data_IF_248538295969
#
_entry.id   IF_248538295969
#
_cell.length_a   1.000
_cell.length_b   1.000
_cell.length_c   1.000
_cell.angle_alpha   90.00
_cell.angle_beta   90.00
_cell.angle_gamma   90.00
#
_symmetry.space_group_name_H-M   'P 1'
#
loop_
_entity.id
_entity.type
_entity.pdbx_description
1 polymer ?
#
# COMPACT_ATOMS: atom_id res chain seq x y z
N UNK A 1 10.43 15.77 15.76
CA UNK A 1 9.55 14.68 16.21
C UNK A 1 9.74 13.45 17.21
N UNK A 2 9.16 13.02 18.24
CA UNK A 2 9.46 11.63 18.75
C UNK A 2 8.64 11.17 18.13
N UNK A 3 8.81 9.93 17.36
CA UNK A 3 8.12 8.77 17.09
C UNK A 3 8.00 7.77 18.51
N UNK A 4 6.71 7.71 18.77
CA UNK A 4 6.58 6.60 20.07
C UNK A 4 6.80 5.40 19.30
N UNK A 5 7.24 4.28 19.84
CA UNK A 5 7.60 2.68 19.14
C UNK A 5 7.01 1.80 20.38
N UNK A 6 6.35 0.90 19.98
CA UNK A 6 6.38 -0.73 20.72
C UNK A 6 7.24 -0.87 20.84
N UNK A 7 7.93 -1.66 21.93
CA UNK A 7 9.05 -2.55 21.94
C UNK A 7 8.06 -3.85 21.15
N UNK A 8 9.48 -4.76 20.72
CA UNK A 8 8.74 -6.08 20.78
C UNK A 8 8.27 -6.94 21.44
N UNK A 9 7.51 -7.17 21.29
CA UNK A 9 6.63 -8.71 22.07
C UNK A 9 5.49 -9.57 21.14
N UNK A 10 5.59 -10.44 22.43
CA UNK A 10 4.36 -11.51 21.56
C UNK A 10 3.20 -11.22 22.28
N UNK A 11 2.89 -10.08 22.73
CA UNK A 11 1.66 -9.96 23.48
C UNK A 11 1.33 -8.51 22.40
N UNK A 12 0.11 -8.52 21.78
CA UNK A 12 -0.45 -7.98 21.29
C UNK A 12 -1.52 -6.37 22.13
N UNK A 13 -1.69 -6.39 23.38
CA UNK A 13 -1.86 -5.63 24.27
C UNK A 13 -1.60 -3.70 23.72
N UNK A 14 -0.31 -3.55 23.74
CA UNK A 14 0.17 -1.97 23.07
C UNK A 14 -0.46 -2.00 21.93
N UNK A 15 -0.36 -2.81 21.07
CA UNK A 15 -1.02 -2.91 19.22
C UNK A 15 -2.46 -2.14 19.59
N UNK A 16 -3.45 -2.96 20.70
CA UNK A 16 -4.76 -2.61 20.73
C UNK A 16 -4.90 -1.36 21.51
N UNK A 17 -4.19 -1.09 21.94
CA UNK A 17 -4.28 0.27 23.13
C UNK A 17 -3.69 1.42 22.00
N UNK A 18 -2.54 1.25 20.86
CA UNK A 18 -2.40 2.60 19.99
C UNK A 18 -3.31 2.45 18.87
N UNK A 19 -3.96 1.36 18.33
CA UNK A 19 -5.42 1.35 17.74
C UNK A 19 -6.62 2.17 17.88
N UNK A 20 -6.58 1.92 19.50
CA UNK A 20 -7.66 2.68 20.17
C UNK A 20 -7.63 4.29 20.47
N UNK A 21 -6.46 4.60 19.80
CA UNK A 21 -6.03 6.11 20.29
C UNK A 21 -5.52 6.76 18.76
N UNK A 22 -5.66 5.92 18.06
CA UNK A 22 -5.35 6.55 16.50
C UNK A 22 -6.62 6.57 15.53
N UNK A 23 -6.23 7.50 14.55
CA UNK A 23 -7.47 8.47 13.27
C UNK A 23 -6.99 7.89 12.54
N UNK A 24 -5.64 7.36 11.74
CA UNK A 24 -5.50 6.54 10.78
C UNK A 24 -4.37 5.58 10.81
N UNK A 25 -4.20 4.41 9.85
CA UNK A 25 -2.80 3.65 9.99
C UNK A 25 -1.98 3.80 8.95
N UNK A 26 -0.58 3.63 9.43
CA UNK A 26 -0.04 3.40 7.70
C UNK A 26 0.55 2.35 7.98
N UNK A 27 0.12 1.70 6.82
CA UNK A 27 0.76 0.27 6.75
C UNK A 27 1.79 -0.07 5.80
N UNK A 28 2.92 -0.37 6.32
CA UNK A 28 4.64 -0.10 5.78
C UNK A 28 5.18 -1.34 6.34
N UNK A 29 4.25 -2.78 6.73
CA UNK A 29 4.73 -3.66 7.00
C UNK A 29 5.66 -4.50 6.45
N UNK A 30 4.84 -4.81 4.87
CA UNK A 30 5.66 -5.55 3.66
C UNK A 30 5.31 -4.71 3.07
N UNK A 31 6.54 -4.58 1.44
CA UNK A 31 6.75 -4.30 0.27
C UNK A 31 6.66 -4.92 -0.67
N UNK A 32 7.36 -4.70 -1.83
CA UNK A 32 7.12 -6.07 -2.79
C UNK A 32 7.94 -7.13 -2.96
N UNK A 33 8.81 -6.83 -2.04
CA UNK A 33 9.56 -8.33 -1.98
C UNK A 33 9.29 -9.51 -1.31
N UNK A 34 7.71 -9.07 -0.59
CA UNK A 34 7.26 -9.97 0.58
C UNK A 34 6.25 -11.30 -0.42
N UNK A 35 6.98 -12.70 -0.18
CA UNK A 35 6.00 -13.90 -0.43
C UNK A 35 5.30 -14.65 0.59
N UNK A 36 3.79 -14.43 0.41
CA UNK A 36 3.28 -15.35 0.79
C UNK A 36 3.78 -16.61 1.59
N UNK A 37 3.03 -17.70 2.75
CA UNK A 37 1.74 -17.09 3.60
C UNK A 37 2.78 -15.56 4.65
N UNK A 38 1.71 -15.09 5.00
CA UNK A 38 2.10 -14.33 6.44
C UNK A 38 2.72 -14.95 7.88
N UNK A 39 3.19 -14.60 8.52
CA UNK A 39 3.48 -15.65 9.65
C UNK A 39 4.10 -14.04 11.02
N UNK A 40 3.88 -15.26 11.86
CA UNK A 40 4.40 -14.43 12.98
C UNK A 40 5.33 -13.48 12.95
N UNK A 41 5.37 -11.65 14.04
CA UNK A 41 4.39 -12.08 14.89
C UNK A 41 3.12 -10.98 13.85
N UNK A 42 3.31 -11.10 12.55
CA UNK A 42 2.43 -10.72 11.58
C UNK A 42 0.82 -10.83 11.34
N UNK A 43 0.75 -12.66 11.48
CA UNK A 43 -0.22 -13.28 11.70
C UNK A 43 -1.66 -13.18 12.80
N UNK A 44 -0.97 -12.03 13.75
CA UNK A 44 -1.49 -11.68 14.51
C UNK A 44 -1.95 -10.64 14.73
N UNK A 45 -1.15 -9.87 14.26
CA UNK A 45 -1.40 -8.03 13.83
C UNK A 45 -2.29 -7.74 12.68
N UNK A 46 -1.77 -8.27 11.73
CA UNK A 46 -3.04 -8.14 10.82
C UNK A 46 -4.37 -8.34 10.63
N UNK A 47 -5.03 -9.11 11.45
CA UNK A 47 -6.49 -9.07 11.99
C UNK A 47 -6.77 -7.86 12.58
N UNK A 48 -6.14 -8.01 13.70
CA UNK A 48 -5.90 -6.67 14.58
C UNK A 48 -5.85 -5.21 14.22
N UNK A 49 -5.72 -4.99 13.06
CA UNK A 49 -5.37 -4.09 12.06
C UNK A 49 -6.61 -3.87 11.01
N UNK A 50 -6.93 -4.90 10.65
CA UNK A 50 -7.81 -4.98 9.87
C UNK A 50 -9.60 -4.89 10.45
N UNK A 51 -9.17 -5.05 11.97
CA UNK A 51 -10.43 -5.03 12.68
C UNK A 51 -10.38 -4.22 13.20
N UNK A 52 -10.01 -2.64 13.08
CA UNK A 52 -9.78 -1.35 14.20
C UNK A 52 -10.78 -0.45 13.61
N UNK A 53 -11.16 -0.90 12.49
CA UNK A 53 -12.24 0.09 11.25
C UNK A 53 -11.53 1.63 11.35
N UNK A 54 -10.29 1.53 11.43
CA UNK A 54 -9.71 3.04 11.19
C UNK A 54 -9.57 3.15 9.44
N UNK A 55 -9.37 4.37 9.06
CA UNK A 55 -8.80 4.47 7.77
C UNK A 55 -7.32 3.78 7.22
N UNK A 56 -6.80 2.78 6.35
CA UNK A 56 -5.55 2.27 6.36
C UNK A 56 -5.09 2.80 4.75
N UNK A 57 -3.76 3.47 5.20
CA UNK A 57 -2.79 4.05 4.01
C UNK A 57 -1.87 2.74 3.84
N UNK A 58 -1.77 1.94 2.81
CA UNK A 58 -0.53 0.97 2.43
C UNK A 58 0.12 1.95 1.67
N UNK A 59 1.75 1.58 1.91
CA UNK A 59 2.89 1.97 1.14
C UNK A 59 3.15 0.60 0.11
N UNK A 60 3.66 1.44 -1.02
CA UNK A 60 3.86 0.34 -2.23
C UNK A 60 3.14 -0.92 -2.69
N UNK A 61 2.91 -2.25 -1.38
CA UNK A 61 2.05 -2.59 -2.02
C UNK A 61 1.06 -3.29 -0.48
N UNK A 62 -0.38 -3.50 -0.91
CA UNK A 62 -0.81 -3.84 0.87
C UNK A 62 -0.46 -4.91 1.50
N UNK A 63 -0.13 -4.48 2.40
CA UNK A 63 0.67 -6.43 3.26
C UNK A 63 -0.66 -7.61 3.82
N UNK A 64 -0.13 -8.41 3.32
CA UNK A 64 -0.64 -9.40 2.95
C UNK A 64 -0.51 -9.65 1.55
N UNK A 65 -0.93 -8.75 0.34
CA UNK A 65 -0.76 -9.25 -0.89
C UNK A 65 0.09 -9.80 -1.76
N UNK A 66 -0.35 -10.52 -2.53
CA UNK A 66 0.46 -10.94 -3.60
C UNK A 66 0.88 -10.10 -4.38
N UNK A 67 2.34 -9.65 -4.57
CA UNK A 67 2.48 -8.59 -5.83
C UNK A 67 1.90 -8.56 -7.27
N UNK A 68 1.80 -10.09 -7.38
CA UNK A 68 1.47 -10.27 -9.21
C UNK A 68 -0.33 -10.48 -9.31
N UNK A 69 -0.36 -11.25 -8.30
CA UNK A 69 -1.65 -11.87 -8.33
C UNK A 69 -3.11 -10.89 -7.21
N UNK A 70 -2.57 -10.26 -6.36
CA UNK A 70 -3.47 -9.49 -5.58
C UNK A 70 -3.47 -9.90 -4.30
N UNK A 71 -4.54 -9.66 -3.66
CA UNK A 71 -5.64 -10.26 -2.52
C UNK A 71 -5.81 -11.58 -2.87
N UNK A 72 -5.02 -12.74 -2.64
CA UNK A 72 -5.30 -13.76 -2.26
C UNK A 72 -5.25 -14.71 -0.89
N UNK A 73 -5.21 -13.94 0.03
CA UNK A 73 -5.42 -14.65 1.19
C UNK A 73 -6.38 -13.37 2.07
N UNK A 74 -7.05 -14.03 3.11
CA UNK A 74 -8.34 -13.60 4.03
C UNK A 74 -7.28 -12.85 5.08
N UNK A 75 -6.17 -12.84 5.47
CA UNK A 75 -5.60 -11.83 6.53
C UNK A 75 -5.13 -10.80 6.08
N UNK A 76 -5.27 -10.46 4.64
CA UNK A 76 -4.20 -9.46 3.91
C UNK A 76 -5.32 -7.90 4.07
N UNK A 77 -4.64 -7.13 4.27
CA UNK A 77 -4.93 -6.36 4.53
C UNK A 77 -6.05 -5.72 3.37
N UNK A 78 -6.80 -4.12 3.61
CA UNK A 78 -7.73 -3.58 2.43
C UNK A 78 -7.59 -2.08 2.90
N UNK A 79 -7.13 -1.68 2.27
CA UNK A 79 -6.72 -0.33 2.17
C UNK A 79 -7.43 0.38 1.48
N UNK A 80 -7.72 2.15 2.57
CA UNK A 80 -8.78 2.90 1.94
C UNK A 80 -7.81 4.06 0.93
N UNK A 81 -6.19 4.03 0.77
CA UNK A 81 -5.70 4.32 0.19
C UNK A 81 -4.12 3.49 0.04
N UNK A 82 -3.42 3.82 -1.27
CA UNK A 82 -2.42 3.08 -1.97
C UNK A 82 -1.45 3.94 -2.48
N UNK A 83 -0.43 3.82 -2.05
CA UNK A 83 0.57 4.65 -2.31
C UNK A 83 1.62 3.71 -3.22
N UNK A 84 1.77 3.78 -4.04
CA UNK A 84 2.82 2.64 -5.25
C UNK A 84 3.91 3.56 -5.24
N UNK A 85 5.34 3.02 -4.66
CA UNK A 85 6.44 3.76 -5.04
C UNK A 85 7.18 3.32 -6.81
N UNK A 86 7.42 4.15 -7.43
CA UNK A 86 8.45 3.92 -8.58
C UNK A 86 7.05 3.49 -9.79
N UNK A 87 6.71 2.54 -9.47
CA UNK A 87 5.73 2.17 -10.63
C UNK A 87 4.34 1.11 -9.40
N UNK A 88 3.54 1.52 -10.13
CA UNK A 88 2.48 0.24 -9.13
C UNK A 88 2.81 -1.47 -9.99
N UNK A 89 2.40 -2.09 -8.79
CA UNK A 89 2.81 -3.62 -9.54
C UNK A 89 1.41 -3.71 -9.85
N UNK A 90 1.54 -5.02 -10.58
CA UNK A 90 0.63 -6.19 -11.51
C UNK A 90 -0.57 -6.28 -10.30
N UNK A 91 0.01 -7.17 -9.29
CA UNK A 91 -1.42 -7.47 -8.18
C UNK A 91 -2.20 -6.30 -7.41
N UNK A 92 -1.91 -4.82 -7.88
CA UNK A 92 -3.06 -4.03 -7.52
C UNK A 92 -3.28 -3.03 -8.54
N UNK A 93 -3.13 -4.01 -9.62
CA UNK A 93 -4.42 -3.47 -10.91
C UNK A 93 -5.82 -3.74 -10.07
N UNK A 94 -6.45 -4.61 -9.67
CA UNK A 94 -7.84 -4.42 -8.85
C UNK A 94 -8.18 -3.32 -7.56
N UNK A 95 -6.80 -2.95 -7.45
CA UNK A 95 -7.32 -1.76 -6.43
C UNK A 95 -8.60 -0.94 -6.74
N UNK A 96 -9.31 -0.37 -5.82
CA UNK A 96 -10.47 0.44 -6.30
C UNK A 96 -10.30 1.62 -5.20
N UNK A 97 -9.39 1.61 -4.41
CA UNK A 97 -9.69 2.80 -2.99
C UNK A 97 -8.60 3.80 -4.17
N UNK A 98 -8.29 5.02 -3.43
CA UNK A 98 -7.49 6.03 -3.79
C UNK A 98 -6.28 5.58 -4.04
N UNK A 99 -5.89 5.99 -5.47
CA UNK A 99 -4.40 5.41 -5.53
C UNK A 99 -3.30 6.39 -5.92
N UNK A 100 -2.54 6.72 -5.22
CA UNK A 100 -1.27 7.26 -5.58
C UNK A 100 -0.40 6.88 -6.20
N UNK A 101 0.67 7.61 -7.09
CA UNK A 101 1.83 7.07 -7.35
C UNK A 101 2.88 7.96 -6.90
N UNK A 102 3.93 7.64 -5.96
CA UNK A 102 5.01 8.81 -5.22
C UNK A 102 6.28 7.63 -5.83
N UNK A 103 7.46 8.36 -5.75
CA UNK A 103 8.82 7.97 -6.07
C UNK A 103 9.19 8.79 -7.41
N UNK A 104 9.28 10.08 -7.49
CA UNK A 104 9.66 10.73 -8.91
C UNK A 104 10.91 10.99 -8.94
N UNK A 105 11.86 10.35 -9.09
CA UNK A 105 13.53 9.82 -8.96
C UNK A 105 13.51 9.27 -10.27
N UNK A 106 12.84 8.50 -11.24
CA UNK A 106 13.11 7.73 -12.05
C UNK A 106 13.43 8.20 -13.47
N UNK A 107 14.61 8.22 -13.75
CA UNK A 107 15.10 8.87 -14.67
C UNK A 107 14.33 8.36 -16.15
N UNK A 108 14.36 9.20 -17.17
CA UNK A 108 13.79 9.31 -18.63
C UNK A 108 14.08 7.65 -19.17
N UNK A 109 15.54 7.46 -19.14
CA UNK A 109 16.33 6.18 -20.04
C UNK A 109 15.56 5.01 -18.96
N UNK A 110 15.39 5.20 -17.75
CA UNK A 110 15.02 3.70 -17.14
C UNK A 110 13.30 3.48 -17.63
N UNK A 111 12.21 4.77 -17.61
CA UNK A 111 10.70 4.62 -18.04
C UNK A 111 10.77 4.31 -19.41
N UNK A 112 11.44 4.78 -20.61
CA UNK A 112 11.88 4.50 -21.76
C UNK A 112 11.91 2.72 -21.41
N UNK A 113 13.25 2.63 -21.44
CA UNK A 113 13.82 1.15 -20.94
C UNK A 113 12.70 -0.17 -20.75
N UNK A 114 11.54 -0.07 -19.48
CA UNK A 114 10.74 -0.62 -18.87
C UNK A 114 9.22 0.06 -19.78
N UNK A 115 9.35 0.82 -20.22
CA UNK A 115 7.66 1.09 -20.83
C UNK A 115 7.04 1.03 -19.54
N UNK A 116 7.40 1.99 -18.49
CA UNK A 116 6.55 2.12 -17.39
C UNK A 116 5.51 3.08 -17.65
N UNK A 117 5.55 4.03 -18.73
CA UNK A 117 4.37 4.69 -19.37
C UNK A 117 3.76 5.82 -18.07
N UNK A 118 4.91 6.70 -16.84
CA UNK A 118 4.39 6.88 -15.72
C UNK A 118 3.69 8.43 -16.08
N UNK A 119 2.46 8.22 -15.55
CA UNK A 119 2.10 9.82 -15.54
C UNK A 119 2.66 11.28 -15.34
N UNK A 120 2.51 12.47 -15.68
CA UNK A 120 3.28 13.65 -15.32
C UNK A 120 2.78 13.99 -13.72
N UNK A 121 3.88 14.27 -13.05
CA UNK A 121 3.98 15.02 -11.41
C UNK A 121 3.44 16.67 -11.89
N UNK A 122 2.23 16.91 -11.18
CA UNK A 122 2.02 18.19 -11.26
C UNK A 122 3.02 18.96 -10.34
N UNK A 123 3.69 20.37 -11.20
CA UNK A 123 4.71 20.78 -10.49
C UNK A 123 6.24 20.52 -9.80
N UNK A 124 5.56 20.79 -8.55
CA UNK A 124 6.75 20.07 -7.75
C UNK A 124 6.65 18.89 -6.94
N UNK A 125 5.15 18.24 -6.99
CA UNK A 125 4.74 17.24 -6.24
C UNK A 125 5.35 15.94 -6.53
N UNK A 126 5.70 15.25 -5.07
CA UNK A 126 6.31 14.09 -4.94
C UNK A 126 4.99 13.20 -5.43
N UNK A 127 3.87 13.31 -5.47
CA UNK A 127 3.02 12.38 -5.61
C UNK A 127 2.14 12.77 -6.88
N UNK A 128 1.37 11.96 -6.92
CA UNK A 128 0.32 12.05 -8.21
C UNK A 128 -0.87 10.54 -7.71
N UNK A 129 -2.38 11.41 -8.18
CA UNK A 129 -3.53 10.44 -7.82
C UNK A 129 -3.68 10.17 -9.30
N UNK A 130 -3.86 8.39 -9.52
CA UNK A 130 -4.01 7.40 -10.32
C UNK A 130 -5.61 7.54 -11.04
N UNK A 131 -5.79 7.65 -11.92
CA UNK A 131 -7.35 7.45 -12.30
C UNK A 131 -7.74 5.96 -11.27
N UNK A 132 -9.37 6.22 -11.08
CA UNK A 132 -9.78 4.80 -10.26
C UNK A 132 -10.34 4.13 -11.70
N UNK A 133 -10.33 2.77 -10.94
CA UNK A 133 -11.02 1.83 -12.14
C UNK A 133 -12.21 2.39 -12.95
N UNK A 134 -13.24 2.70 -11.95
CA UNK A 134 -14.35 3.08 -12.19
C UNK A 134 -14.96 4.56 -13.32
N UNK A 135 -13.94 4.98 -13.15
CA UNK A 135 -13.75 6.26 -13.84
C UNK A 135 -13.21 6.37 -15.23
N UNK A 136 -12.88 4.78 -15.67
CA UNK A 136 -12.60 4.83 -17.44
C UNK A 136 -14.04 4.26 -18.41
N UNK A 137 -14.77 5.55 -18.17
CA UNK A 137 -15.39 5.34 -19.86
C UNK A 137 -15.02 5.59 -20.80
N UNK A 138 -14.46 4.08 -21.23
CA UNK A 138 -14.44 4.25 -22.14
C UNK A 138 -13.38 4.39 -23.74
N UNK A 139 -11.87 4.74 -23.13
CA UNK A 139 -10.88 5.52 -24.22
C UNK A 139 -9.66 5.05 -23.66
N UNK A 140 -8.92 3.77 -24.34
CA UNK A 140 -8.03 3.33 -24.88
C UNK A 140 -6.73 3.37 -23.67
N UNK A 141 -5.93 2.47 -23.79
CA UNK A 141 -4.52 1.85 -23.55
C UNK A 141 -3.37 1.73 -22.50
N UNK A 142 -3.80 0.79 -22.00
CA UNK A 142 -2.71 0.58 -20.98
C UNK A 142 -1.22 0.46 -22.15
#
# INVERSE_FOLDING_TARGET
MKIQTLEPSQDTQSLRVALASSDVILDAIFGFSFKPPVRAPFDAALPLIAQAGLPIVSVDVPSGWNVDLGKVDDLALNPDVLVSLTAPKEGVRQFKGRHFLGGRFVPKILEEKYQLNLPEYPGISQIVELPRADDSTDSQKL
#
